data_IF_611410397401
#
_entry.id   IF_611410397401
#
_cell.length_a   1.000
_cell.length_b   1.000
_cell.length_c   1.000
_cell.angle_alpha   90.00
_cell.angle_beta   90.00
_cell.angle_gamma   90.00
#
_symmetry.space_group_name_H-M   'P 1'
#
loop_
_entity.id
_entity.type
_entity.pdbx_description
1 polymer ?
#
# COMPACT_ATOMS: atom_id res chain seq x y z
N UNK A 1 1.12 -2.24 -0.51
CA UNK A 1 0.04 -1.20 0.19
C UNK A 1 0.02 0.55 -0.23
N UNK A 2 -0.80 0.72 -0.41
CA UNK A 2 -1.39 2.47 -0.39
C UNK A 2 -1.14 2.88 0.58
N UNK A 3 -0.45 4.15 0.63
CA UNK A 3 -0.57 4.74 2.33
C UNK A 3 -2.05 5.80 2.60
N UNK A 4 -2.08 6.15 3.36
CA UNK A 4 -3.24 6.60 3.72
C UNK A 4 -3.29 7.93 3.08
N UNK A 5 -2.03 8.57 3.09
CA UNK A 5 -1.77 9.81 2.22
C UNK A 5 -1.82 9.87 0.80
N UNK A 6 -1.53 8.52 -0.04
CA UNK A 6 -1.63 8.12 -1.56
C UNK A 6 -3.60 8.16 -1.84
N UNK A 7 -4.01 7.47 -0.62
CA UNK A 7 -5.15 7.58 -0.87
C UNK A 7 -6.63 8.90 -1.05
N UNK A 8 -5.56 9.71 0.16
CA UNK A 8 -6.43 11.31 0.08
C UNK A 8 -6.18 11.68 -1.00
N UNK A 9 -5.04 11.58 -1.76
CA UNK A 9 -4.51 12.09 -3.08
C UNK A 9 -5.50 11.62 -4.06
N UNK A 10 -5.30 10.45 -4.26
CA UNK A 10 -6.16 9.36 -5.47
C UNK A 10 -7.89 9.96 -5.43
N UNK A 11 -8.52 10.26 -4.01
CA UNK A 11 -9.80 10.78 -3.77
C UNK A 11 -10.47 11.98 -3.90
N UNK A 12 -9.09 13.11 -3.55
CA UNK A 12 -9.23 14.56 -3.48
C UNK A 12 -7.98 15.02 -4.35
N UNK A 13 -7.71 14.98 -5.77
CA UNK A 13 -6.37 15.48 -6.31
C UNK A 13 -6.45 16.73 -5.95
N UNK A 14 -5.44 17.27 -4.81
CA UNK A 14 -5.04 18.31 -4.23
C UNK A 14 -4.03 18.63 -5.03
N UNK A 15 -3.72 20.08 -5.81
CA UNK A 15 -2.03 20.05 -6.24
C UNK A 15 -1.34 20.42 -5.47
N UNK A 16 -1.10 21.25 -4.45
CA UNK A 16 -0.54 21.77 -3.02
C UNK A 16 -0.21 20.95 -2.02
N UNK A 17 -1.42 19.55 -1.51
CA UNK A 17 -0.96 18.83 -0.81
C UNK A 17 -0.26 17.23 -2.21
N UNK A 18 -0.07 17.34 -3.08
CA UNK A 18 0.74 16.17 -3.79
C UNK A 18 1.96 16.63 -4.23
N UNK A 19 1.85 18.03 -4.27
CA UNK A 19 3.57 18.60 -4.35
C UNK A 19 4.20 18.68 -2.81
N UNK A 20 3.49 18.80 -1.90
CA UNK A 20 3.86 18.80 -0.62
C UNK A 20 3.91 17.03 0.09
N UNK A 21 3.41 16.28 -0.28
CA UNK A 21 3.15 14.49 -0.21
C UNK A 21 4.36 14.08 -1.08
N UNK A 22 4.66 14.36 -2.52
CA UNK A 22 5.81 13.77 -2.85
C UNK A 22 7.18 14.19 -2.29
N UNK A 23 7.05 15.61 -1.91
CA UNK A 23 8.73 15.92 -1.20
C UNK A 23 8.70 14.90 -0.10
N UNK A 24 7.87 15.10 0.65
CA UNK A 24 8.07 14.33 2.35
C UNK A 24 7.68 12.92 2.51
N UNK A 25 7.80 12.49 1.32
CA UNK A 25 7.06 11.08 1.29
C UNK A 25 7.92 10.32 1.92
N UNK A 26 9.62 10.46 0.94
CA UNK A 26 11.15 9.63 1.18
C UNK A 26 11.27 9.36 2.43
N UNK A 27 10.63 10.77 2.97
CA UNK A 27 11.21 10.71 5.10
C UNK A 27 10.39 10.00 5.42
N UNK A 28 8.86 9.94 5.17
CA UNK A 28 8.13 9.11 6.30
C UNK A 28 7.63 7.65 5.47
N UNK A 29 8.12 7.66 4.05
CA UNK A 29 8.18 6.24 3.41
C UNK A 29 9.40 5.67 3.37
N UNK A 30 10.00 5.40 3.64
CA UNK A 30 11.42 4.76 3.20
C UNK A 30 11.33 3.83 1.71
N UNK A 31 11.79 3.84 1.12
CA UNK A 31 11.30 3.20 -0.20
C UNK A 31 12.25 1.52 0.05
N UNK A 32 11.52 0.50 0.30
CA UNK A 32 11.94 -0.33 1.16
C UNK A 32 12.73 -1.36 -0.02
N UNK A 33 13.70 -1.68 0.80
CA UNK A 33 14.86 -2.72 0.34
C UNK A 33 14.03 -3.76 -0.93
N UNK A 34 15.04 -4.42 -1.54
CA UNK A 34 14.42 -5.44 -2.45
C UNK A 34 14.05 -6.33 -1.50
N UNK A 35 14.79 -7.02 -0.52
CA UNK A 35 14.51 -7.82 0.60
C UNK A 35 13.14 -7.41 0.96
N UNK A 36 13.05 -6.19 1.70
CA UNK A 36 11.80 -5.84 2.19
C UNK A 36 10.79 -5.62 1.41
N UNK A 37 10.60 -5.33 -0.01
CA UNK A 37 10.15 -5.95 -1.15
C UNK A 37 9.27 -7.44 -1.17
N UNK A 38 10.24 -7.73 -1.55
CA UNK A 38 9.97 -9.05 -1.41
C UNK A 38 9.44 -9.89 -0.02
N UNK A 39 9.49 -9.38 0.79
CA UNK A 39 8.93 -10.04 2.02
C UNK A 39 7.47 -9.09 1.70
N UNK A 40 7.27 -7.94 1.59
CA UNK A 40 5.80 -7.48 1.60
C UNK A 40 5.22 -7.96 1.00
N UNK A 41 5.72 -8.62 -0.09
CA UNK A 41 4.82 -9.24 -1.80
C UNK A 41 4.93 -10.55 -0.76
N UNK A 42 5.24 -11.20 -0.72
CA UNK A 42 5.15 -12.74 0.27
C UNK A 42 3.92 -12.61 1.54
N UNK A 43 4.53 -11.48 2.12
CA UNK A 43 3.06 -11.69 3.43
C UNK A 43 2.02 -11.11 2.52
N UNK A 44 1.49 -10.27 1.09
CA UNK A 44 0.43 -9.67 0.68
C UNK A 44 -0.31 -10.97 -0.46
N UNK A 45 1.06 -12.07 -0.50
CA UNK A 45 0.47 -12.93 -1.16
C UNK A 45 -0.48 -13.94 -0.06
N UNK A 46 -0.03 -14.32 1.12
CA UNK A 46 0.05 -14.70 2.08
C UNK A 46 -1.63 -14.60 2.82
N UNK A 47 -1.70 -13.06 2.82
CA UNK A 47 -2.79 -12.31 3.37
C UNK A 47 -4.00 -12.10 2.35
N UNK A 48 -3.69 -12.71 1.15
CA UNK A 48 -4.72 -12.83 0.30
C UNK A 48 -5.17 -14.44 0.01
N UNK A 49 -4.08 -15.32 0.41
CA UNK A 49 -4.60 -16.71 0.49
C UNK A 49 -5.90 -17.40 1.61
N UNK A 50 -5.78 -16.37 2.90
CA UNK A 50 -6.42 -16.32 3.55
C UNK A 50 -7.79 -15.72 3.94
N UNK A 51 -7.89 -14.78 2.66
CA UNK A 51 -8.97 -13.84 2.37
C UNK A 51 -9.98 -15.02 1.34
N UNK A 52 -9.17 -15.82 0.33
CA UNK A 52 -9.57 -16.40 -0.31
C UNK A 52 -10.48 -17.84 -0.11
N UNK A 53 -10.03 -18.37 1.21
CA UNK A 53 -10.25 -19.54 1.57
C UNK A 53 -11.65 -19.71 2.52
N UNK A 54 -11.66 -18.29 3.14
CA UNK A 54 -12.93 -17.94 3.74
C UNK A 54 -14.36 -17.45 3.03
N UNK A 55 -13.81 -17.13 1.74
CA UNK A 55 -15.56 -16.93 0.99
C UNK A 55 -15.58 -18.06 -0.06
N UNK A 56 -14.89 -18.84 0.41
CA UNK A 56 -15.52 -20.63 -0.18
C UNK A 56 -16.24 -21.84 0.45
N UNK A 57 -16.69 -21.52 2.08
CA UNK A 57 -17.78 -21.80 2.42
C UNK A 57 -19.02 -21.66 2.34
N UNK A 58 -19.36 -21.37 1.49
CA UNK A 58 -21.09 -21.66 1.39
C UNK A 58 -21.43 -21.73 -0.06
N UNK A 59 -21.40 -22.91 -0.73
CA UNK A 59 -22.31 -22.88 -2.10
C UNK A 59 -22.75 -24.64 -1.49
#
# INVERSE_FOLDING_TARGET
MANMFDLMLETNPNPTLASTWQTLRPTFVPDPTPEEQADLERRADQHSSDFFDDINLNV
#
